data_IF_754541349846
#
_entry.id   IF_754541349846
#
_cell.length_a   1.000
_cell.length_b   1.000
_cell.length_c   1.000
_cell.angle_alpha   90.00
_cell.angle_beta   90.00
_cell.angle_gamma   90.00
#
_symmetry.space_group_name_H-M   'P 1'
#
loop_
_entity.id
_entity.type
_entity.pdbx_description
1 polymer ?
#
# COMPACT_ATOMS: atom_id res chain seq x y z
N UNK A 1 -41.65 47.78 6.16
CA UNK A 1 -40.84 47.59 6.82
C UNK A 1 -39.40 47.23 6.68
N UNK A 2 -38.73 47.45 7.08
CA UNK A 2 -36.94 46.85 6.42
C UNK A 2 -36.56 46.34 8.13
N UNK A 3 -36.60 44.86 8.29
CA UNK A 3 -36.33 44.18 9.55
C UNK A 3 -34.73 44.08 9.35
N UNK A 4 -33.80 45.34 10.32
CA UNK A 4 -32.72 44.82 10.76
C UNK A 4 -31.75 43.04 11.35
N UNK A 5 -31.57 42.66 10.01
CA UNK A 5 -30.68 41.32 10.69
C UNK A 5 -29.53 41.51 11.28
N UNK A 6 -29.20 40.61 12.98
CA UNK A 6 -28.15 41.07 13.43
C UNK A 6 -27.40 40.40 12.76
N UNK A 7 -26.38 41.04 12.61
CA UNK A 7 -24.79 40.60 11.35
C UNK A 7 -23.92 39.50 11.95
N UNK A 8 -24.07 39.63 13.62
CA UNK A 8 -23.12 38.69 14.28
C UNK A 8 -23.39 37.21 14.48
N UNK A 9 -25.13 36.80 14.44
CA UNK A 9 -25.45 35.44 14.30
C UNK A 9 -25.27 34.70 13.35
N UNK A 10 -25.15 35.21 12.16
CA UNK A 10 -24.96 34.22 11.23
C UNK A 10 -23.30 34.01 10.77
N UNK A 11 -22.41 34.54 11.37
CA UNK A 11 -21.17 34.67 11.17
C UNK A 11 -20.67 33.93 12.64
N UNK A 12 -21.29 33.54 13.54
CA UNK A 12 -21.64 32.58 14.75
C UNK A 12 -21.32 31.17 14.41
N UNK A 13 -22.64 31.12 13.88
CA UNK A 13 -23.20 29.83 13.13
C UNK A 13 -21.96 29.58 11.82
N UNK A 14 -21.66 30.06 10.77
CA UNK A 14 -20.93 29.84 10.24
C UNK A 14 -19.55 29.39 10.40
N UNK A 15 -19.46 29.66 11.75
CA UNK A 15 -17.91 29.51 12.48
C UNK A 15 -18.06 28.10 12.72
N UNK A 16 -19.16 28.16 13.50
CA UNK A 16 -19.89 26.61 14.33
C UNK A 16 -19.48 25.53 13.89
N UNK A 17 -20.69 25.74 12.19
CA UNK A 17 -20.73 24.81 11.74
C UNK A 17 -19.02 24.42 10.87
N UNK A 18 -18.40 25.94 10.18
CA UNK A 18 -16.63 25.17 9.95
C UNK A 18 -16.12 24.48 11.00
N UNK A 19 -15.98 24.71 12.41
CA UNK A 19 -15.06 23.87 12.86
C UNK A 19 -15.68 22.56 13.16
N UNK A 20 -17.14 22.18 13.49
CA UNK A 20 -17.67 21.00 13.71
C UNK A 20 -16.96 20.18 12.19
N UNK A 21 -17.59 20.70 11.27
CA UNK A 21 -16.78 19.80 9.83
C UNK A 21 -15.24 19.91 9.92
N UNK A 22 -14.25 20.33 10.46
CA UNK A 22 -13.14 20.16 10.62
C UNK A 22 -12.53 19.17 11.71
N UNK A 23 -13.13 18.96 12.56
CA UNK A 23 -12.73 17.87 13.53
C UNK A 23 -13.43 16.51 13.36
N UNK A 24 -14.90 16.54 11.98
CA UNK A 24 -15.21 15.77 11.59
C UNK A 24 -14.42 14.64 10.21
N UNK A 25 -13.77 15.60 9.68
CA UNK A 25 -12.75 15.56 8.52
C UNK A 25 -11.69 15.14 9.15
N UNK A 26 -10.75 15.84 10.50
CA UNK A 26 -9.68 15.32 10.87
C UNK A 26 -9.85 13.11 11.56
N UNK A 27 -9.56 12.19 10.70
CA UNK A 27 -9.58 11.21 10.98
C UNK A 27 -8.26 10.87 12.68
N UNK A 28 -8.95 10.19 13.85
CA UNK A 28 -8.46 9.55 15.25
C UNK A 28 -7.33 8.46 14.73
N UNK A 29 -6.69 8.97 14.63
CA UNK A 29 -6.12 7.78 14.38
C UNK A 29 -5.72 6.50 15.56
N UNK A 30 -6.00 5.04 14.76
CA UNK A 30 -7.15 4.00 15.48
C UNK A 30 -5.54 3.09 16.15
N UNK A 31 -5.61 3.09 17.11
CA UNK A 31 -4.51 1.74 17.79
C UNK A 31 -5.36 0.51 17.75
N UNK A 32 -5.05 -0.19 17.19
CA UNK A 32 -5.13 -1.97 17.59
C UNK A 32 -4.34 -2.66 17.49
N UNK A 33 -4.81 -3.87 18.46
CA UNK A 33 -2.98 -4.40 19.53
C UNK A 33 -1.66 -3.76 19.17
N UNK A 34 -1.78 -2.50 19.35
CA UNK A 34 -0.88 -2.19 20.02
C UNK A 34 0.36 -1.62 19.03
N UNK A 35 -0.35 -1.65 17.62
CA UNK A 35 0.58 -0.95 16.47
C UNK A 35 -0.67 -0.27 16.03
N UNK A 36 -0.23 1.04 15.11
CA UNK A 36 -0.39 1.55 14.70
C UNK A 36 -0.55 0.97 12.71
N UNK A 37 -1.97 0.68 12.50
CA UNK A 37 -1.95 0.10 11.20
C UNK A 37 -1.90 0.72 10.28
N UNK A 38 -1.41 0.75 9.38
CA UNK A 38 -1.08 1.18 7.68
C UNK A 38 -2.22 1.97 7.01
N UNK A 39 -3.63 0.74 6.79
CA UNK A 39 -4.33 0.68 6.42
C UNK A 39 -5.71 0.80 7.39
N UNK A 40 -7.40 0.98 7.01
CA UNK A 40 -8.51 1.13 7.78
C UNK A 40 -9.09 -0.31 7.69
N UNK A 41 -8.96 -1.12 7.11
CA UNK A 41 -9.36 -2.39 6.22
C UNK A 41 -8.50 -3.80 7.05
N UNK A 42 -7.27 -3.73 7.52
CA UNK A 42 -6.77 -4.57 7.91
C UNK A 42 -7.46 -5.68 8.91
N UNK A 43 -8.40 -5.56 9.43
CA UNK A 43 -9.17 -7.21 9.70
C UNK A 43 -10.12 -7.72 8.43
N UNK A 44 -9.95 -7.21 7.71
CA UNK A 44 -10.33 -7.89 5.98
C UNK A 44 -9.39 -7.10 4.62
N UNK A 45 -8.53 -7.17 5.35
CA UNK A 45 -6.75 -7.58 4.19
C UNK A 45 -6.73 -8.53 4.55
N UNK A 46 -7.19 -9.52 3.41
CA UNK A 46 -6.21 -10.86 3.34
C UNK A 46 -5.21 -10.53 2.84
N UNK A 47 -4.36 -11.12 3.96
CA UNK A 47 -2.47 -10.99 3.60
C UNK A 47 -2.48 -11.93 2.60
N UNK A 48 -2.41 -11.00 1.31
CA UNK A 48 -2.09 -11.77 0.22
C UNK A 48 -1.31 -12.21 -0.12
N UNK A 49 -1.04 -13.62 0.10
CA UNK A 49 0.19 -14.92 -0.10
C UNK A 49 0.03 -15.44 -1.20
N UNK A 50 1.09 -14.50 -1.78
CA UNK A 50 1.83 -14.93 -3.11
C UNK A 50 2.86 -16.09 -2.41
N UNK A 51 2.29 -17.37 -3.08
CA UNK A 51 3.48 -17.81 -3.00
C UNK A 51 4.77 -17.71 -3.27
N UNK A 52 5.47 -18.24 -3.24
CA UNK A 52 6.73 -17.31 -3.76
C UNK A 52 6.96 -18.48 -4.84
N UNK A 53 7.16 -17.55 -6.17
CA UNK A 53 7.43 -18.31 -7.42
C UNK A 53 7.91 -19.44 -7.71
N UNK A 54 7.88 -19.83 -8.66
CA UNK A 54 8.89 -21.04 -9.13
C UNK A 54 10.03 -20.87 -9.35
N UNK A 55 10.79 -19.91 -7.86
CA UNK A 55 12.26 -20.25 -8.12
C UNK A 55 13.05 -21.39 -8.43
N UNK A 56 13.70 -20.97 -9.03
CA UNK A 56 14.60 -21.97 -9.78
C UNK A 56 15.74 -22.20 -9.03
N UNK A 57 15.80 -22.83 -7.86
CA UNK A 57 16.86 -22.93 -7.09
C UNK A 57 17.91 -23.29 -7.52
N UNK A 58 18.10 -24.41 -8.44
CA UNK A 58 19.34 -24.63 -9.16
C UNK A 58 19.70 -23.87 -10.42
N UNK A 59 19.62 -22.57 -10.30
CA UNK A 59 20.61 -21.59 -11.46
C UNK A 59 21.59 -22.07 -11.30
N UNK A 60 22.27 -21.98 -10.39
CA UNK A 60 23.79 -21.99 -10.74
C UNK A 60 24.30 -24.00 -11.43
N UNK A 61 23.41 -24.62 -11.12
CA UNK A 61 23.80 -26.13 -11.42
C UNK A 61 23.22 -26.16 -12.90
N UNK A 62 22.41 -25.66 -13.74
CA UNK A 62 21.13 -25.39 -14.97
C UNK A 62 22.98 -24.31 -15.63
N UNK A 63 22.90 -23.53 -15.30
CA UNK A 63 24.01 -22.84 -15.83
C UNK A 63 25.52 -23.60 -15.79
N UNK A 64 25.88 -24.31 -14.98
CA UNK A 64 26.87 -25.23 -15.16
C UNK A 64 26.91 -26.36 -16.38
N UNK A 65 25.56 -27.09 -16.05
CA UNK A 65 25.22 -27.93 -17.08
C UNK A 65 25.26 -27.03 -18.30
N UNK A 66 24.62 -26.07 -19.05
CA UNK A 66 24.50 -25.54 -20.25
C UNK A 66 25.97 -25.02 -20.50
N UNK A 67 26.80 -24.77 -19.83
CA UNK A 67 28.42 -24.25 -20.07
C UNK A 67 29.13 -25.39 -20.30
N UNK A 68 28.66 -26.65 -19.74
CA UNK A 68 29.20 -28.04 -19.84
C UNK A 68 29.00 -28.49 -21.25
N UNK A 69 27.56 -28.52 -21.62
CA UNK A 69 27.20 -28.50 -22.88
C UNK A 69 27.63 -28.01 -24.34
N UNK A 70 27.78 -26.73 -23.81
CA UNK A 70 28.73 -25.77 -24.82
C UNK A 70 29.96 -26.23 -25.26
N UNK A 71 30.56 -26.09 -24.29
CA UNK A 71 31.80 -26.74 -24.74
C UNK A 71 32.07 -27.87 -25.36
N UNK A 72 31.65 -29.02 -25.07
CA UNK A 72 31.23 -30.24 -25.72
C UNK A 72 31.01 -29.85 -26.88
N UNK A 73 29.72 -29.60 -27.15
CA UNK A 73 29.74 -29.38 -28.88
C UNK A 73 30.84 -28.06 -29.47
N UNK A 74 31.65 -27.13 -28.64
CA UNK A 74 32.99 -26.51 -29.41
C UNK A 74 33.42 -27.71 -29.45
N UNK A 75 33.66 -28.74 -28.74
CA UNK A 75 35.12 -29.49 -29.03
C UNK A 75 34.44 -30.66 -30.00
N UNK A 76 33.41 -30.88 -29.65
CA UNK A 76 32.97 -31.60 -31.53
C UNK A 76 32.90 -31.29 -33.16
N UNK A 77 32.94 -29.53 -32.39
CA UNK A 77 33.33 -28.84 -34.06
C UNK A 77 34.68 -28.92 -34.50
N UNK A 78 35.48 -28.74 -32.83
CA UNK A 78 36.36 -28.74 -33.70
C UNK A 78 37.46 -29.65 -33.71
N UNK A 79 36.73 -31.09 -33.69
CA UNK A 79 37.44 -32.39 -34.24
C UNK A 79 36.69 -32.98 -35.78
#
# INVERSE_FOLDING_TARGET
MTASFNRRGPRFLLFGVLMLAGIGLTGCQVETGGQTLPSPYYMSDDVQYFPPGSEFKLANEAAAMKAYSQEQEQQAFRR
#
